data_IF_684676494265
#
_entry.id   IF_684676494265
#
_cell.length_a   1.000
_cell.length_b   1.000
_cell.length_c   1.000
_cell.angle_alpha   90.00
_cell.angle_beta   90.00
_cell.angle_gamma   90.00
#
_symmetry.space_group_name_H-M   'P 1'
#
loop_
_entity.id
_entity.type
_entity.pdbx_description
1 polymer ?
#
# COMPACT_ATOMS: atom_id res chain seq x y z
N UNK A 1 -21.54 8.93 -2.11
CA UNK A 1 -20.00 8.30 -2.10
C UNK A 1 -20.51 7.12 -0.37
N UNK A 2 -21.26 7.43 0.64
CA UNK A 2 -21.26 7.04 1.39
C UNK A 2 -21.86 5.85 1.24
N UNK A 3 -23.36 5.84 1.12
CA UNK A 3 -23.97 4.57 0.62
C UNK A 3 -23.18 3.45 -0.35
N UNK A 4 -22.20 4.01 -1.63
CA UNK A 4 -21.80 3.28 -1.94
C UNK A 4 -20.65 2.07 -1.70
N UNK A 5 -19.35 2.71 -0.83
CA UNK A 5 -18.78 2.45 0.20
C UNK A 5 -19.65 1.65 1.16
N UNK A 6 -20.35 1.78 1.73
CA UNK A 6 -21.57 0.85 2.90
C UNK A 6 -21.40 -0.16 2.06
N UNK A 7 -22.40 -0.57 1.24
CA UNK A 7 -22.76 -1.38 0.15
C UNK A 7 -21.03 -2.33 -0.35
N UNK A 8 -20.35 -2.32 -0.95
CA UNK A 8 -19.29 -2.62 -1.29
C UNK A 8 -18.54 -3.38 0.63
N UNK A 9 -18.27 -2.66 1.48
CA UNK A 9 -17.58 -3.22 2.56
C UNK A 9 -18.71 -4.17 2.98
N UNK A 10 -19.78 -4.18 3.00
CA UNK A 10 -20.90 -5.10 4.07
C UNK A 10 -20.65 -6.48 2.96
N UNK A 11 -20.70 -6.37 1.48
CA UNK A 11 -20.25 -7.78 0.70
C UNK A 11 -18.86 -7.79 1.24
N UNK A 12 -18.13 -6.91 1.51
CA UNK A 12 -16.70 -8.01 1.74
C UNK A 12 -17.03 -8.40 3.21
N UNK A 13 -17.68 -7.72 3.99
CA UNK A 13 -18.34 -8.51 5.49
C UNK A 13 -18.63 -9.77 5.66
N UNK A 14 -20.06 -10.02 4.60
CA UNK A 14 -21.19 -10.69 5.13
C UNK A 14 -20.03 -12.11 3.89
N UNK A 15 -19.35 -11.94 2.70
CA UNK A 15 -18.55 -12.82 2.19
C UNK A 15 -17.34 -14.04 2.90
N UNK A 16 -17.24 -12.94 4.09
CA UNK A 16 -16.10 -13.84 4.86
C UNK A 16 -16.67 -14.75 6.08
N UNK A 17 -18.37 -14.43 6.39
CA UNK A 17 -19.09 -15.64 7.36
C UNK A 17 -18.30 -16.86 7.16
N UNK A 18 -19.15 -17.16 5.98
CA UNK A 18 -18.86 -19.02 5.15
C UNK A 18 -17.31 -19.00 5.16
N UNK A 19 -16.79 -18.56 5.03
CA UNK A 19 -14.94 -18.29 4.32
C UNK A 19 -14.33 -18.64 5.85
N UNK A 20 -14.37 -17.91 7.41
CA UNK A 20 -13.85 -18.14 8.42
C UNK A 20 -13.53 -19.51 9.17
N UNK A 21 -14.62 -20.63 8.54
CA UNK A 21 -14.40 -21.68 9.23
C UNK A 21 -13.38 -22.33 8.20
N UNK A 22 -13.72 -22.68 7.42
CA UNK A 22 -12.71 -22.93 5.87
C UNK A 22 -11.15 -22.40 6.37
N UNK A 23 -11.28 -21.27 6.41
CA UNK A 23 -9.44 -20.72 6.17
C UNK A 23 -8.84 -20.83 7.65
N UNK A 24 -9.58 -20.01 8.78
CA UNK A 24 -9.19 -20.57 10.18
C UNK A 24 -8.88 -21.84 11.07
N UNK A 25 -10.67 -22.77 10.81
CA UNK A 25 -9.99 -23.53 11.37
C UNK A 25 -9.64 -25.05 10.36
N UNK A 26 -10.64 -25.03 9.31
CA UNK A 26 -10.27 -26.14 8.63
C UNK A 26 -8.52 -26.17 7.84
N UNK A 27 -8.19 -25.24 7.23
CA UNK A 27 -7.07 -25.15 6.30
C UNK A 27 -5.94 -24.41 7.22
N UNK A 28 -6.02 -24.06 8.25
CA UNK A 28 -5.17 -23.70 9.54
C UNK A 28 -4.37 -22.63 9.43
N UNK A 29 -4.68 -21.92 8.33
CA UNK A 29 -3.60 -20.66 7.37
C UNK A 29 -3.16 -20.03 8.67
N UNK A 30 -1.62 -19.81 8.05
CA UNK A 30 -0.99 -18.79 8.71
C UNK A 30 -1.33 -17.52 8.33
N UNK A 31 -1.88 -16.55 9.17
CA UNK A 31 -1.67 -14.93 8.96
C UNK A 31 -0.75 -14.30 9.64
N UNK A 32 0.24 -14.30 9.56
CA UNK A 32 1.35 -14.27 10.63
C UNK A 32 0.73 -12.73 11.00
N UNK A 33 0.52 -11.67 9.96
CA UNK A 33 0.40 -10.08 10.80
C UNK A 33 -0.82 -10.22 12.43
N UNK A 34 -1.91 -11.23 11.93
CA UNK A 34 -3.02 -11.46 12.88
C UNK A 34 -2.56 -12.34 14.01
N UNK A 35 -1.56 -13.13 13.72
CA UNK A 35 -0.32 -14.05 14.52
C UNK A 35 0.16 -13.30 15.34
N UNK A 36 0.93 -12.46 14.96
CA UNK A 36 1.68 -11.02 15.65
C UNK A 36 1.08 -10.61 16.71
N UNK A 37 -0.51 -9.93 15.94
CA UNK A 37 -1.08 -9.19 16.75
C UNK A 37 -2.05 -9.81 17.94
N UNK A 38 -2.01 -11.20 17.66
CA UNK A 38 -2.38 -12.08 18.86
C UNK A 38 -1.34 -11.94 20.08
N UNK A 39 -0.23 -12.38 19.57
CA UNK A 39 1.32 -12.99 20.59
C UNK A 39 1.27 -11.24 21.18
N UNK A 40 1.14 -9.83 20.67
CA UNK A 40 1.45 -8.56 21.03
C UNK A 40 0.41 -8.81 22.08
N UNK A 41 -1.05 -8.70 22.08
CA UNK A 41 -2.28 -8.87 22.35
C UNK A 41 -2.19 -9.84 24.07
N UNK A 42 -1.25 -10.86 23.89
CA UNK A 42 -1.08 -11.81 25.01
C UNK A 42 -0.44 -11.67 25.62
N UNK A 43 0.56 -10.83 24.96
CA UNK A 43 2.24 -10.13 25.89
C UNK A 43 1.39 -8.98 26.52
N UNK A 44 0.69 -8.18 26.00
CA UNK A 44 0.01 -6.92 27.18
C UNK A 44 -0.36 -7.52 28.15
N UNK A 45 -0.81 -8.42 28.33
CA UNK A 45 -1.61 -9.39 29.48
C UNK A 45 -0.61 -9.95 30.74
N UNK A 46 0.65 -9.80 30.50
CA UNK A 46 1.96 -9.84 31.21
C UNK A 46 2.42 -9.12 32.16
N UNK A 47 2.75 -9.40 33.39
CA UNK A 47 3.06 -7.80 34.65
C UNK A 47 4.51 -7.28 33.25
N UNK A 48 5.31 -8.16 32.67
CA UNK A 48 6.54 -7.54 31.74
C UNK A 48 5.43 -6.92 30.62
N UNK A 49 4.57 -7.08 30.13
CA UNK A 49 4.02 -6.57 28.63
C UNK A 49 3.40 -4.81 29.35
N UNK A 50 2.54 -4.61 30.31
CA UNK A 50 2.24 -3.85 30.99
C UNK A 50 3.18 -2.34 30.98
N UNK A 51 4.98 -2.77 31.24
CA UNK A 51 6.11 -1.38 31.49
C UNK A 51 6.36 -1.38 29.69
N UNK A 52 6.10 -2.47 28.57
CA UNK A 52 6.86 -2.32 27.64
C UNK A 52 5.44 -1.57 27.22
N UNK A 53 4.00 -1.85 27.36
CA UNK A 53 3.33 -0.95 26.64
C UNK A 53 3.19 0.50 26.98
N UNK A 54 3.17 1.11 28.36
CA UNK A 54 3.34 1.83 28.95
C UNK A 54 4.67 2.80 28.03
N UNK A 55 6.00 2.00 27.95
CA UNK A 55 7.42 2.69 26.91
C UNK A 55 6.45 2.45 25.56
N UNK A 56 5.86 1.97 24.96
CA UNK A 56 5.33 2.16 23.52
C UNK A 56 4.30 3.53 23.49
N UNK A 57 3.70 3.47 24.35
CA UNK A 57 2.41 4.80 24.46
C UNK A 57 3.19 5.69 24.66
N UNK A 58 4.26 5.85 25.76
CA UNK A 58 5.16 6.98 25.90
C UNK A 58 5.81 7.43 24.55
N UNK A 59 6.26 6.36 24.21
CA UNK A 59 7.18 7.05 22.20
C UNK A 59 6.33 7.51 21.72
N UNK A 60 5.16 6.69 21.97
CA UNK A 60 4.18 7.06 20.45
C UNK A 60 3.65 8.92 20.68
N UNK A 61 3.00 9.13 22.30
CA UNK A 61 2.34 10.24 22.48
C UNK A 61 3.68 11.44 22.00
N UNK A 62 5.03 10.97 22.50
CA UNK A 62 6.23 12.16 21.86
C UNK A 62 6.00 12.28 20.89
N UNK A 63 6.45 10.97 19.71
CA UNK A 63 6.45 11.46 19.00
C UNK A 63 5.30 12.10 17.70
N UNK A 64 4.01 11.88 18.63
CA UNK A 64 2.79 12.43 18.07
C UNK A 64 2.94 14.13 18.18
N UNK A 65 3.39 14.46 19.06
CA UNK A 65 3.64 15.95 19.47
C UNK A 65 4.65 16.31 19.01
N UNK A 66 5.91 15.98 18.54
CA UNK A 66 7.10 16.79 18.16
C UNK A 66 6.37 16.65 16.61
N UNK A 67 5.49 15.59 15.91
CA UNK A 67 5.27 15.62 14.46
C UNK A 67 4.19 16.49 14.33
N UNK A 68 3.65 16.67 15.29
CA UNK A 68 1.80 17.59 15.50
C UNK A 68 3.01 19.18 15.19
N UNK A 69 3.80 19.69 15.76
CA UNK A 69 4.64 20.65 16.23
C UNK A 69 5.25 21.16 15.34
N UNK A 70 6.11 19.78 14.48
CA UNK A 70 7.26 19.90 12.98
C UNK A 70 6.21 20.39 12.52
N UNK A 71 4.73 19.73 11.97
CA UNK A 71 4.17 20.15 10.81
C UNK A 71 3.54 21.71 10.76
N UNK A 72 3.35 21.99 12.25
CA UNK A 72 2.87 23.23 12.28
C UNK A 72 3.85 24.47 12.16
N UNK A 73 5.43 24.15 12.31
CA UNK A 73 6.01 24.46 11.86
C UNK A 73 6.29 24.76 10.50
N UNK A 74 6.32 24.27 10.08
CA UNK A 74 6.33 23.92 8.29
C UNK A 74 5.31 24.95 8.11
N UNK A 75 4.18 24.57 8.12
CA UNK A 75 3.05 25.00 7.74
C UNK A 75 3.28 26.72 7.97
N UNK A 76 4.02 27.11 8.94
CA UNK A 76 4.46 29.05 9.07
C UNK A 76 5.06 29.06 8.49
N UNK A 77 5.97 28.38 7.63
CA UNK A 77 6.53 28.90 6.17
C UNK A 77 6.44 28.36 4.57
N UNK A 78 5.03 28.25 4.29
CA UNK A 78 4.41 28.00 3.66
C UNK A 78 3.91 29.18 3.05
N UNK A 79 4.19 30.40 2.97
CA UNK A 79 3.05 31.06 2.55
C UNK A 79 2.99 31.75 1.38
N UNK A 80 3.14 30.79 0.02
CA UNK A 80 3.29 30.65 -1.15
C UNK A 80 3.33 29.93 -1.77
N UNK A 81 3.18 29.90 -3.44
CA UNK A 81 3.70 28.79 -4.02
C UNK A 81 5.13 28.64 -4.20
N UNK A 82 5.64 27.16 -4.11
CA UNK A 82 6.78 26.56 -3.77
C UNK A 82 7.73 27.58 -2.76
N UNK A 83 6.82 27.80 -1.50
CA UNK A 83 8.05 27.80 -0.41
C UNK A 83 7.61 27.41 0.75
N UNK A 84 8.78 27.22 1.64
CA UNK A 84 8.88 26.10 3.10
C UNK A 84 9.95 25.21 2.39
N UNK A 85 10.47 24.52 4.01
CA UNK A 85 11.37 23.76 3.97
C UNK A 85 11.31 22.33 2.87
N UNK A 86 9.98 21.91 2.65
CA UNK A 86 9.57 21.14 1.57
C UNK A 86 10.40 21.05 0.35
N UNK A 87 10.86 22.22 0.02
CA UNK A 87 11.70 22.59 -0.71
C UNK A 87 13.40 23.09 -0.90
N UNK A 88 13.44 22.65 0.17
CA UNK A 88 14.97 23.01 0.76
C UNK A 88 16.12 22.03 0.02
N UNK A 89 16.90 22.57 -1.28
CA UNK A 89 17.79 21.79 -1.74
C UNK A 89 19.23 21.25 -1.12
N UNK A 90 18.82 20.25 -0.21
CA UNK A 90 19.56 19.79 0.52
C UNK A 90 21.30 19.09 -0.19
N UNK A 91 21.30 18.83 -1.47
CA UNK A 91 21.95 17.98 -2.25
C UNK A 91 22.04 19.15 -3.70
N UNK A 92 21.59 20.21 -3.22
CA UNK A 92 22.54 21.32 -4.16
C UNK A 92 21.06 21.68 -5.48
N UNK A 93 21.01 22.56 -6.16
CA UNK A 93 20.35 23.17 -6.78
C UNK A 93 19.95 22.10 -8.13
N UNK A 94 21.30 21.48 -8.82
CA UNK A 94 21.24 20.03 -9.51
C UNK A 94 20.19 18.82 -9.38
N UNK A 95 20.40 18.55 -8.46
CA UNK A 95 19.33 17.60 -7.79
C UNK A 95 18.21 18.10 -7.59
N UNK A 96 17.97 19.19 -6.97
CA UNK A 96 17.01 19.69 -6.70
C UNK A 96 15.94 19.46 -8.35
N UNK A 97 16.28 19.92 -9.34
CA UNK A 97 15.87 19.74 -10.30
C UNK A 97 15.41 18.97 -10.80
N UNK A 98 16.05 17.42 -10.27
CA UNK A 98 15.44 16.09 -10.43
C UNK A 98 14.60 15.25 -9.36
N UNK A 99 14.00 16.11 -8.51
CA UNK A 99 13.24 16.09 -7.38
C UNK A 99 14.39 15.16 -5.74
N UNK A 100 15.77 15.29 -6.15
CA UNK A 100 16.03 14.84 -5.18
C UNK A 100 16.74 15.89 -3.91
N UNK A 101 15.99 15.96 -3.04
CA UNK A 101 16.06 16.46 -2.21
C UNK A 101 15.04 16.25 -0.51
N UNK A 102 15.81 16.62 0.83
CA UNK A 102 15.13 15.55 1.44
C UNK A 102 13.99 16.60 2.03
N UNK A 103 12.89 16.36 1.85
CA UNK A 103 11.35 17.49 2.26
C UNK A 103 11.50 17.68 3.51
N UNK A 104 11.45 16.94 4.44
CA UNK A 104 11.64 16.82 5.98
C UNK A 104 10.26 16.70 5.93
N UNK A 105 9.48 15.68 5.61
CA UNK A 105 8.32 15.10 6.00
C UNK A 105 8.19 13.76 6.79
N UNK A 106 7.97 14.03 8.23
CA UNK A 106 7.89 12.76 9.13
C UNK A 106 6.97 11.82 8.81
N UNK A 107 6.50 12.05 7.70
CA UNK A 107 4.96 11.05 7.81
C UNK A 107 6.11 9.90 6.43
N UNK A 108 7.25 10.76 5.71
CA UNK A 108 7.49 9.47 5.37
C UNK A 108 8.88 9.16 5.58
N UNK A 109 9.71 10.07 7.18
CA UNK A 109 10.45 9.07 8.02
C UNK A 109 10.21 8.61 8.26
N UNK A 110 8.94 8.49 8.95
CA UNK A 110 8.21 7.29 9.53
C UNK A 110 7.97 6.00 8.69
N UNK A 111 7.14 6.20 7.83
CA UNK A 111 7.02 5.12 6.82
C UNK A 111 8.51 4.39 6.64
N UNK A 112 9.88 5.33 6.19
CA UNK A 112 10.81 4.34 6.17
C UNK A 112 11.50 3.96 7.13
N UNK A 113 11.28 4.40 8.50
CA UNK A 113 11.30 3.57 9.81
C UNK A 113 10.70 2.12 9.91
N UNK A 114 9.00 1.77 9.24
CA UNK A 114 8.68 0.82 9.51
C UNK A 114 8.79 -0.07 8.27
N UNK A 115 9.40 0.65 7.17
CA UNK A 115 9.35 -0.29 5.79
C UNK A 115 10.78 -0.66 5.97
N UNK A 116 10.99 -2.52 5.73
CA UNK A 116 12.01 -3.20 5.53
C UNK A 116 13.35 -1.93 5.11
N UNK A 117 14.91 -2.47 5.10
CA UNK A 117 15.03 -1.44 4.17
C UNK A 117 15.63 -2.15 2.96
N UNK A 118 15.41 -3.14 2.31
CA UNK A 118 14.93 -3.94 1.03
C UNK A 118 14.11 -2.94 0.25
N UNK A 119 12.89 -2.65 1.04
CA UNK A 119 11.93 -1.71 0.47
C UNK A 119 12.57 -0.40 -0.18
N UNK A 120 13.59 0.21 0.98
CA UNK A 120 13.83 1.75 1.07
C UNK A 120 14.87 1.48 0.10
N UNK A 121 15.88 0.59 0.19
CA UNK A 121 16.80 0.26 -0.79
C UNK A 121 16.04 0.66 -2.25
N UNK A 122 15.36 -0.52 -2.43
CA UNK A 122 14.58 -0.55 -3.25
C UNK A 122 14.16 0.71 -4.36
N UNK A 123 12.82 1.01 -3.43
CA UNK A 123 12.56 2.92 -3.68
C UNK A 123 14.02 3.16 -4.07
N UNK A 124 14.83 3.76 -3.60
CA UNK A 124 16.05 4.46 -3.73
C UNK A 124 16.37 4.31 -5.13
N UNK A 125 16.74 3.13 -5.50
CA UNK A 125 17.64 2.63 -6.85
C UNK A 125 16.26 2.74 -7.60
N UNK A 126 15.13 2.66 -7.21
CA UNK A 126 13.99 3.17 -8.28
C UNK A 126 13.69 4.77 -9.00
N UNK A 127 14.41 5.45 -7.51
CA UNK A 127 14.28 6.83 -7.89
C UNK A 127 15.48 7.27 -8.59
N UNK A 128 16.87 6.84 -8.40
CA UNK A 128 18.22 6.74 -9.02
C UNK A 128 17.90 6.66 -10.83
N UNK A 129 17.27 5.31 -11.11
CA UNK A 129 17.34 4.75 -11.99
C UNK A 129 15.99 5.69 -12.92
N UNK A 130 14.54 6.05 -12.30
CA UNK A 130 14.00 7.20 -12.71
C UNK A 130 14.33 8.26 -13.21
N UNK A 131 14.35 9.39 -12.11
CA UNK A 131 14.56 10.64 -12.00
C UNK A 131 16.03 10.97 -12.28
N UNK A 132 17.11 10.35 -11.92
CA UNK A 132 18.07 10.22 -12.18
C UNK A 132 18.86 10.13 -13.86
N UNK A 133 18.76 9.03 -14.00
CA UNK A 133 18.80 8.71 -15.31
C UNK A 133 17.29 8.57 -16.62
N UNK A 134 16.68 7.99 -16.52
CA UNK A 134 15.73 7.85 -17.57
C UNK A 134 14.74 9.35 -17.89
N UNK A 135 14.19 9.59 -17.11
CA UNK A 135 13.80 11.06 -17.37
C UNK A 135 14.53 12.41 -18.00
N UNK A 136 16.30 12.37 -17.60
CA UNK A 136 16.71 13.20 -17.94
C UNK A 136 17.36 13.20 -19.77
N UNK A 137 17.31 11.27 -19.92
CA UNK A 137 17.54 10.56 -21.09
C UNK A 137 16.46 11.34 -22.21
N UNK A 138 15.00 10.54 -21.40
CA UNK A 138 14.31 11.28 -22.51
C UNK A 138 13.71 12.50 -23.06
N UNK A 139 14.01 13.59 -21.86
CA UNK A 139 13.81 14.62 -21.88
C UNK A 139 14.49 15.30 -22.96
N UNK A 140 15.88 14.92 -23.21
CA UNK A 140 16.64 15.33 -24.71
C UNK A 140 16.23 14.84 -25.73
N UNK A 141 14.96 14.05 -25.71
CA UNK A 141 14.44 13.57 -27.04
C UNK A 141 13.17 14.20 -27.64
N UNK A 142 13.53 15.33 -26.71
CA UNK A 142 11.42 16.65 -26.93
C UNK A 142 11.88 16.75 -28.47
N UNK A 143 10.74 16.51 -29.06
CA UNK A 143 10.56 16.58 -30.81
C UNK A 143 10.37 15.73 -31.19
N UNK A 144 11.07 14.38 -31.62
CA UNK A 144 11.34 13.05 -32.19
C UNK A 144 10.57 12.25 -31.28
N UNK A 145 10.50 11.99 -30.51
CA UNK A 145 10.11 10.65 -29.46
C UNK A 145 8.52 11.27 -29.24
N UNK A 146 8.23 12.18 -28.77
CA UNK A 146 7.39 13.23 -28.31
C UNK A 146 7.30 14.34 -28.78
N UNK A 147 5.89 15.16 -29.03
CA UNK A 147 5.54 16.47 -29.92
C UNK A 147 5.97 17.40 -28.79
N UNK A 148 6.49 18.58 -29.11
CA UNK A 148 7.19 19.51 -28.05
C UNK A 148 6.13 20.87 -27.60
N UNK A 149 5.25 20.51 -28.48
CA UNK A 149 3.94 21.61 -28.49
C UNK A 149 2.82 21.13 -27.35
N UNK A 150 2.85 20.04 -26.49
CA UNK A 150 2.08 19.77 -25.61
C UNK A 150 2.56 19.69 -24.35
N UNK A 151 1.71 19.87 -23.59
CA UNK A 151 2.43 20.39 -22.24
C UNK A 151 2.75 19.01 -21.46
N UNK A 152 3.81 19.14 -20.78
CA UNK A 152 4.63 17.97 -19.91
C UNK A 152 3.91 16.70 -19.16
N UNK A 153 2.48 17.85 -19.05
CA UNK A 153 1.46 16.59 -17.78
C UNK A 153 0.79 16.23 -19.22
N UNK A 154 0.67 16.05 -20.07
CA UNK A 154 -0.25 15.21 -21.32
C UNK A 154 0.34 13.73 -21.42
N UNK A 155 -0.49 12.47 -21.81
CA UNK A 155 -0.22 11.51 -21.61
C UNK A 155 0.72 11.35 -23.34
N UNK A 156 0.69 11.98 -24.43
CA UNK A 156 1.25 12.53 -25.32
C UNK A 156 2.67 12.74 -24.98
N UNK A 157 3.02 13.43 -23.87
CA UNK A 157 4.56 13.78 -23.29
C UNK A 157 5.35 12.73 -22.16
N UNK A 158 6.40 13.54 -22.09
CA UNK A 158 6.96 12.84 -20.74
C UNK A 158 6.32 11.93 -19.88
N UNK A 159 5.14 12.59 -19.40
CA UNK A 159 4.38 11.85 -18.15
C UNK A 159 3.66 10.78 -18.67
N UNK A 160 3.59 10.59 -20.27
CA UNK A 160 3.20 9.12 -20.46
C UNK A 160 4.08 7.77 -20.15
N UNK A 161 5.24 8.04 -20.55
CA UNK A 161 6.39 7.61 -20.09
C UNK A 161 6.67 6.90 -18.88
N UNK A 162 6.26 8.13 -17.84
CA UNK A 162 6.49 7.97 -16.32
C UNK A 162 5.47 6.93 -16.31
N UNK A 163 4.33 7.09 -16.17
CA UNK A 163 3.15 6.45 -16.27
C UNK A 163 3.27 5.05 -16.82
N UNK A 164 3.26 5.04 -18.14
CA UNK A 164 3.30 3.51 -18.72
C UNK A 164 4.43 2.47 -18.15
N UNK A 165 5.87 3.03 -17.99
CA UNK A 165 6.79 2.35 -17.31
C UNK A 165 6.37 1.74 -15.73
N UNK A 166 5.57 2.98 -15.33
CA UNK A 166 5.49 2.54 -13.84
C UNK A 166 4.74 1.21 -13.86
N UNK A 167 3.12 1.58 -14.91
CA UNK A 167 2.27 0.02 -14.82
C UNK A 167 3.27 -1.04 -15.67
N UNK A 168 4.53 -0.88 -16.23
CA UNK A 168 4.66 -2.10 -16.71
C UNK A 168 5.41 -2.84 -15.91
N UNK A 169 6.00 -2.12 -14.71
CA UNK A 169 6.95 -2.73 -13.35
C UNK A 169 5.73 -3.39 -12.50
N UNK A 170 4.83 -2.51 -11.93
CA UNK A 170 3.56 -3.09 -11.10
C UNK A 170 3.04 -4.56 -11.75
N UNK A 171 2.61 -4.27 -13.18
CA UNK A 171 2.34 -5.64 -13.79
C UNK A 171 3.16 -7.04 -13.82
N UNK A 172 3.61 -6.22 -14.30
CA UNK A 172 4.78 -7.49 -14.26
C UNK A 172 5.29 -8.13 -13.29
N UNK A 173 5.15 -7.63 -11.97
CA UNK A 173 5.93 -8.13 -10.70
C UNK A 173 4.17 -8.41 -10.04
N UNK A 174 2.98 -8.12 -10.12
CA UNK A 174 1.73 -8.81 -10.23
C UNK A 174 1.71 -10.00 -10.49
N UNK A 175 1.48 -10.24 -12.05
CA UNK A 175 1.40 -11.55 -12.60
C UNK A 175 2.52 -12.18 -12.26
N UNK A 176 3.49 -11.99 -11.96
CA UNK A 176 4.82 -13.13 -11.37
C UNK A 176 4.52 -14.04 -10.09
N UNK A 177 3.64 -13.04 -9.45
CA UNK A 177 3.27 -13.62 -7.99
C UNK A 177 1.98 -14.15 -8.07
N UNK A 178 1.01 -13.73 -8.93
CA UNK A 178 -0.03 -14.42 -9.48
C UNK A 178 -0.13 -15.86 -10.10
N UNK A 179 0.29 -15.76 -11.10
CA UNK A 179 0.98 -17.33 -11.50
C UNK A 179 1.80 -18.06 -10.48
N UNK A 180 2.66 -17.55 -10.32
CA UNK A 180 3.45 -18.31 -9.04
C UNK A 180 2.38 -18.81 -7.99
N UNK A 181 1.62 -17.93 -6.77
CA UNK A 181 0.68 -18.29 -6.11
C UNK A 181 -0.23 -18.95 -6.80
N UNK A 182 -0.91 -19.16 -7.98
CA UNK A 182 -1.86 -19.65 -8.15
C UNK A 182 -1.14 -21.53 -8.90
N UNK A 183 0.56 -21.28 -9.20
CA UNK A 183 0.73 -22.55 -9.57
C UNK A 183 0.88 -23.65 -8.11
N UNK A 184 1.40 -22.82 -6.72
CA UNK A 184 1.99 -23.35 -5.53
C UNK A 184 0.56 -23.82 -5.27
N UNK A 185 -0.54 -23.02 -5.02
CA UNK A 185 -2.28 -23.16 -4.66
C UNK A 185 -2.68 -24.66 -5.16
N UNK A 186 -2.48 -24.70 -6.76
CA UNK A 186 -3.07 -26.14 -7.62
C UNK A 186 -1.95 -26.90 -7.13
N UNK A 187 -0.93 -27.29 -7.10
CA UNK A 187 0.03 -27.97 -6.53
C UNK A 187 -0.54 -28.90 -5.10
N UNK A 188 -0.83 -27.75 -3.86
CA UNK A 188 -1.14 -28.01 -2.80
C UNK A 188 -2.46 -28.46 -2.71
N UNK A 189 -2.86 -27.96 -3.39
CA UNK A 189 -4.75 -28.95 -3.63
C UNK A 189 -4.94 -30.46 -3.98
N UNK A 190 -3.81 -30.49 -4.95
CA UNK A 190 -3.97 -31.71 -5.53
C UNK A 190 -2.93 -32.65 -4.76
N UNK A 191 -2.39 -32.49 -3.85
CA UNK A 191 -1.24 -32.72 -2.47
C UNK A 191 -2.59 -33.02 -1.59
N UNK A 192 -2.48 -32.35 -1.40
CA UNK A 192 -3.87 -32.46 -0.10
C UNK A 192 -5.21 -33.02 -0.54
N UNK A 193 -5.43 -33.03 -2.02
CA UNK A 193 -6.77 -33.62 -2.15
C UNK A 193 -5.87 -35.21 -2.29
N UNK A 194 -4.95 -35.97 -2.65
CA UNK A 194 -4.35 -37.16 -2.65
C UNK A 194 -4.39 -37.64 -1.10
N UNK A 195 -3.66 -36.95 -0.02
CA UNK A 195 -3.56 -37.04 1.35
C UNK A 195 -5.15 -36.96 2.11
N UNK A 196 -6.18 -36.85 1.55
CA UNK A 196 -7.38 -36.52 2.18
C UNK A 196 -7.49 -37.84 1.93
N UNK A 197 -7.68 -39.24 0.88
CA UNK A 197 -7.63 -40.54 0.85
C UNK A 197 -7.30 -41.30 1.99
N UNK A 198 -5.95 -40.99 2.23
CA UNK A 198 -5.07 -41.16 3.26
C UNK A 198 -5.23 -41.02 4.68
N UNK A 199 -5.62 -40.01 5.10
CA UNK A 199 -5.50 -39.24 6.30
C UNK A 199 -7.28 -39.99 6.83
N UNK A 200 -8.11 -39.85 6.11
CA UNK A 200 -9.54 -40.66 6.91
C UNK A 200 -8.87 -42.06 7.43
N UNK A 201 -8.52 -42.52 8.09
CA UNK A 201 -8.01 -43.82 7.90
C UNK A 201 -6.90 -44.03 9.44
N UNK A 202 -6.60 -42.61 9.87
CA UNK A 202 -5.23 -42.52 10.71
C UNK A 202 -5.42 -41.28 11.67
N UNK A 203 -6.50 -41.09 11.78
CA UNK A 203 -6.47 -39.46 13.11
C UNK A 203 -8.26 -39.38 13.63
N UNK A 204 -7.95 -40.14 14.44
CA UNK A 204 -8.95 -40.00 15.66
C UNK A 204 -8.69 -39.14 17.03
N UNK A 205 -6.93 -39.70 17.07
CA UNK A 205 -6.33 -39.64 18.25
C UNK A 205 -4.97 -38.41 19.30
N UNK A 206 -4.78 -37.61 18.30
CA UNK A 206 -4.43 -36.37 18.78
C UNK A 206 -4.60 -35.04 18.28
N UNK A 207 -5.34 -34.37 18.84
CA UNK A 207 -6.16 -32.96 18.97
C UNK A 207 -5.65 -32.58 20.40
N UNK A 208 -5.35 -30.99 20.63
CA UNK A 208 -4.73 -31.01 21.87
C UNK A 208 -6.04 -30.03 22.87
N UNK A 209 -6.49 -30.14 23.45
CA UNK A 209 -7.34 -29.54 24.34
C UNK A 209 -7.54 -28.37 23.79
N UNK A 210 -6.33 -27.94 24.21
CA UNK A 210 -6.60 -25.74 23.87
C UNK A 210 -7.13 -26.28 22.83
N UNK A 211 -6.90 -26.48 21.81
CA UNK A 211 -7.32 -26.44 20.26
C UNK A 211 -8.98 -27.01 20.13
N UNK A 212 -9.12 -28.03 20.80
CA UNK A 212 -10.40 -28.26 20.75
C UNK A 212 -11.35 -27.30 21.49
N UNK A 213 -10.84 -26.83 22.98
CA UNK A 213 -11.74 -25.23 23.61
C UNK A 213 -11.52 -24.35 22.17
N UNK A 214 -10.45 -23.59 21.83
CA UNK A 214 -10.65 -22.59 20.77
C UNK A 214 -11.51 -22.91 19.62
N UNK A 215 -11.63 -24.14 19.29
CA UNK A 215 -12.48 -24.82 18.17
C UNK A 215 -13.96 -24.61 18.52
N UNK A 216 -14.39 -25.23 19.33
CA UNK A 216 -15.46 -24.58 20.33
C UNK A 216 -16.29 -23.65 20.39
N UNK A 217 -15.52 -22.47 21.09
CA UNK A 217 -15.89 -21.40 21.29
C UNK A 217 -16.34 -20.84 19.42
N UNK A 218 -15.69 -21.00 18.74
CA UNK A 218 -15.26 -20.62 17.51
C UNK A 218 -16.69 -21.13 16.28
N UNK A 219 -17.28 -22.29 17.18
CA UNK A 219 -17.74 -22.97 15.91
C UNK A 219 -19.59 -22.89 16.44
N UNK A 220 -19.82 -22.43 17.32
CA UNK A 220 -21.16 -21.99 18.60
C UNK A 220 -21.95 -21.23 17.50
N UNK A 221 -21.64 -21.14 16.74
CA UNK A 221 -22.46 -19.87 15.90
C UNK A 221 -22.35 -20.56 14.57
N UNK A 222 -23.44 -21.59 13.90
CA UNK A 222 -23.81 -22.43 12.83
C UNK A 222 -25.22 -21.97 12.73
N UNK A 223 -25.88 -21.43 12.00
CA UNK A 223 -26.81 -21.61 11.07
C UNK A 223 -26.64 -21.76 9.57
N UNK A 224 -27.85 -22.56 9.13
CA UNK A 224 -27.47 -24.05 8.05
C UNK A 224 -27.37 -23.20 6.74
N UNK A 225 -27.04 -23.60 5.69
CA UNK A 225 -26.93 -23.63 4.22
C UNK A 225 -26.57 -22.48 3.48
N UNK A 226 -25.45 -22.37 3.93
CA UNK A 226 -24.77 -21.85 2.03
C UNK A 226 -23.68 -21.97 1.47
N UNK A 227 -22.89 -23.54 1.88
CA UNK A 227 -21.80 -24.04 1.81
C UNK A 227 -21.30 -24.72 0.52
N UNK A 228 -22.44 -24.46 -0.42
CA UNK A 228 -22.37 -25.59 -2.00
C UNK A 228 -22.09 -24.20 -2.58
N UNK A 229 -21.93 -23.00 -3.25
CA UNK A 229 -21.31 -22.35 -4.41
C UNK A 229 -20.01 -21.50 -4.14
N UNK A 230 -19.65 -22.13 -2.82
CA UNK A 230 -18.42 -21.08 -2.81
C UNK A 230 -16.92 -21.85 -3.15
N UNK A 231 -17.16 -23.31 -2.83
CA UNK A 231 -16.29 -24.08 -2.84
C UNK A 231 -14.59 -24.16 -3.88
N UNK A 232 -15.09 -23.17 -5.24
CA UNK A 232 -13.80 -23.42 -6.08
C UNK A 232 -12.84 -22.00 -6.11
N UNK A 233 -12.61 -20.61 -5.35
CA UNK A 233 -12.03 -19.78 -5.92
C UNK A 233 -11.22 -19.14 -4.81
N UNK A 234 -11.75 -19.55 -3.54
CA UNK A 234 -10.69 -18.09 -2.87
C UNK A 234 -9.68 -19.51 -2.30
N UNK A 235 -8.43 -18.86 -3.40
CA UNK A 235 -7.20 -18.88 -2.58
C UNK A 235 -6.24 -18.83 -1.52
N UNK A 236 -5.60 -19.85 -1.13
CA UNK A 236 -4.63 -19.30 -0.35
C UNK A 236 -3.37 -18.46 -0.66
N UNK A 237 -3.38 -17.60 0.00
CA UNK A 237 -2.83 -16.48 -0.27
C UNK A 237 -1.79 -16.28 1.00
N UNK A 238 -0.15 -16.59 0.70
CA UNK A 238 0.56 -16.29 1.63
C UNK A 238 0.89 -15.18 1.86
N UNK A 239 0.92 -15.04 3.19
CA UNK A 239 0.12 -13.29 3.54
C UNK A 239 1.48 -12.87 4.31
N UNK A 240 2.19 -12.90 3.83
CA UNK A 240 3.65 -11.66 3.91
C UNK A 240 3.13 -10.46 3.92
N UNK A 241 2.66 -10.40 2.64
CA UNK A 241 2.70 -9.05 1.47
C UNK A 241 1.43 -8.47 1.34
N UNK A 242 0.52 -8.76 2.54
CA UNK A 242 -1.02 -8.43 2.25
C UNK A 242 -1.60 -7.07 1.37
N UNK A 243 -0.66 -5.84 1.87
CA UNK A 243 -0.88 -4.82 1.45
C UNK A 243 -0.03 -4.71 0.27
N UNK A 244 0.67 -5.22 -0.63
CA UNK A 244 0.86 -5.17 -1.83
C UNK A 244 0.64 -6.06 -2.87
N UNK A 245 -0.17 -7.35 -2.29
CA UNK A 245 -0.77 -8.00 -3.38
C UNK A 245 -1.80 -8.20 -3.69
N UNK A 246 -2.63 -7.09 -3.20
CA UNK A 246 -4.20 -7.03 -3.96
C UNK A 246 -4.50 -5.73 -5.13
N UNK A 247 -3.15 -5.29 -5.21
CA UNK A 247 -2.70 -4.57 -6.27
C UNK A 247 -3.39 -5.26 -7.62
N UNK A 248 -2.88 -6.21 -7.76
CA UNK A 248 -3.08 -6.94 -9.39
C UNK A 248 -4.34 -6.99 -9.56
N UNK A 249 -4.99 -7.50 -8.42
CA UNK A 249 -6.57 -8.29 -8.96
C UNK A 249 -7.26 -7.09 -9.49
N UNK A 250 -7.20 -5.42 -8.81
CA UNK A 250 -7.90 -4.72 -9.43
C UNK A 250 -7.53 -3.77 -10.82
N UNK A 251 -6.07 -3.98 -10.90
CA UNK A 251 -6.11 -3.86 -12.25
C UNK A 251 -6.53 -5.15 -13.69
N UNK A 252 -6.49 -5.76 -12.92
CA UNK A 252 -6.78 -7.21 -14.17
C UNK A 252 -8.28 -6.73 -14.36
N UNK A 253 -9.31 -6.44 -12.83
CA UNK A 253 -10.34 -6.21 -13.41
C UNK A 253 -10.28 -5.07 -14.22
N UNK A 254 -9.83 -4.00 -14.13
CA UNK A 254 -9.69 -2.86 -14.76
C UNK A 254 -9.61 -3.11 -16.61
N UNK A 255 -8.49 -4.08 -16.58
CA UNK A 255 -8.15 -4.17 -18.35
C UNK A 255 -9.61 -5.09 -18.63
N UNK A 256 -10.09 -5.78 -17.96
CA UNK A 256 -11.29 -6.74 -18.38
C UNK A 256 -12.24 -5.50 -18.45
N UNK A 257 -13.35 -4.99 -17.48
CA UNK A 257 -13.89 -4.30 -17.41
C UNK A 257 -13.85 -3.18 -18.79
N UNK A 258 -12.65 -2.51 -18.40
CA UNK A 258 -12.32 -1.35 -19.70
C UNK A 258 -12.38 -2.19 -20.68
N UNK A 259 -12.37 -3.27 -21.02
CA UNK A 259 -12.00 -3.31 -22.59
C UNK A 259 -13.65 -4.09 -22.82
N UNK A 260 -14.70 -4.25 -21.72
CA UNK A 260 -15.96 -4.50 -21.99
C UNK A 260 -16.26 -3.26 -22.20
N UNK A 261 -16.42 -2.44 -21.78
CA UNK A 261 -17.26 -1.40 -21.66
C UNK A 261 -17.41 -0.50 -22.73
N UNK A 262 -16.29 -0.63 -23.80
CA UNK A 262 -16.55 -0.08 -25.50
C UNK A 262 -15.76 1.35 -25.18
N UNK A 263 -15.70 1.97 -26.36
CA UNK A 263 -14.87 3.82 -26.61
C UNK A 263 -15.54 4.47 -25.86
N UNK A 264 -17.14 4.39 -25.49
CA UNK A 264 -17.71 5.53 -25.14
C UNK A 264 -17.58 5.37 -23.11
N UNK A 265 -18.07 4.34 -22.66
CA UNK A 265 -17.92 3.93 -21.16
C UNK A 265 -17.12 3.16 -20.86
N UNK A 266 -16.01 2.52 -21.60
CA UNK A 266 -15.25 1.20 -21.20
C UNK A 266 -14.33 2.46 -20.17
N UNK A 267 -13.85 3.65 -20.46
CA UNK A 267 -13.04 4.51 -19.16
C UNK A 267 -13.37 4.15 -17.61
N UNK A 268 -14.74 4.52 -18.12
CA UNK A 268 -15.46 4.83 -16.47
C UNK A 268 -15.75 3.21 -15.77
N UNK A 269 -16.36 2.31 -16.58
CA UNK A 269 -16.89 1.19 -16.58
C UNK A 269 -15.41 0.46 -15.62
N UNK A 270 -13.99 0.83 -16.59
CA UNK A 270 -13.14 -0.07 -16.08
C UNK A 270 -12.66 0.79 -14.71
N UNK A 271 -12.54 1.83 -14.50
CA UNK A 271 -12.52 2.28 -12.93
C UNK A 271 -13.36 1.67 -12.40
N UNK A 272 -14.62 2.27 -12.06
CA UNK A 272 -15.62 1.68 -10.86
C UNK A 272 -15.63 0.13 -10.92
N UNK A 273 -15.20 -0.78 -11.96
CA UNK A 273 -15.01 -2.44 -11.61
C UNK A 273 -13.85 -2.42 -10.82
N UNK A 274 -12.90 -1.59 -11.15
CA UNK A 274 -11.53 -1.61 -10.66
C UNK A 274 -11.25 -2.12 -8.97
N UNK A 275 -12.16 -0.48 -8.73
CA UNK A 275 -12.60 0.25 -7.18
C UNK A 275 -13.20 -0.98 -6.91
N UNK A 276 -14.58 -1.53 -7.28
CA UNK A 276 -14.97 -2.61 -6.42
C UNK A 276 -14.55 -3.58 -6.10
N UNK A 277 -13.28 -4.40 -7.03
CA UNK A 277 -12.92 -5.44 -7.24
C UNK A 277 -11.79 -5.33 -5.63
N UNK A 278 -10.82 -4.04 -6.38
CA UNK A 278 -9.90 -4.37 -5.12
C UNK A 278 -10.51 -3.76 -3.57
N UNK A 279 -12.02 -3.04 -3.60
CA UNK A 279 -11.87 -2.61 -1.95
C UNK A 279 -12.69 -4.02 -1.60
N UNK A 280 -13.35 -4.97 -2.49
CA UNK A 280 -13.97 -5.94 -1.91
C UNK A 280 -12.86 -7.37 -1.30
N UNK A 281 -11.97 -7.39 -2.21
CA UNK A 281 -10.46 -8.12 -1.67
C UNK A 281 -10.04 -7.72 -0.81
N UNK A 282 -9.48 -6.41 -0.69
CA UNK A 282 -9.18 -5.63 0.18
C UNK A 282 -9.72 -5.69 1.64
N UNK A 283 -10.54 -5.47 2.09
CA UNK A 283 -11.75 -5.64 3.06
C UNK A 283 -12.19 -7.12 3.49
N UNK A 284 -12.19 -7.97 2.35
CA UNK A 284 -11.97 -9.40 2.93
C UNK A 284 -10.12 -10.04 3.75
N UNK A 285 -9.60 -10.14 2.95
CA UNK A 285 -8.43 -10.21 3.17
C UNK A 285 -7.93 -9.53 4.50
N UNK A 286 -8.28 -8.26 4.59
CA UNK A 286 -7.60 -7.24 6.08
C UNK A 286 -8.57 -7.90 7.63
N UNK A 287 -10.30 -8.12 7.15
CA UNK A 287 -11.19 -8.98 8.16
C UNK A 287 -10.40 -10.04 8.69
N UNK A 288 -10.01 -10.96 7.73
CA UNK A 288 -9.59 -12.48 7.51
C UNK A 288 -8.95 -12.62 8.95
N UNK A 289 -7.54 -11.45 8.78
CA UNK A 289 -6.41 -11.28 9.65
C UNK A 289 -7.23 -11.07 11.18
N UNK A 290 -8.02 -10.08 11.44
CA UNK A 290 -8.87 -10.16 12.88
C UNK A 290 -9.44 -11.29 13.37
N UNK A 291 -9.91 -12.28 12.65
CA UNK A 291 -10.66 -13.74 12.51
C UNK A 291 -9.74 -14.60 13.19
N UNK A 292 -8.23 -14.35 12.93
CA UNK A 292 -7.18 -15.14 13.25
C UNK A 292 -6.53 -14.72 14.53
N UNK A 293 -6.63 -13.33 14.53
CA UNK A 293 -6.51 -12.74 15.91
C UNK A 293 -7.38 -13.14 17.22
N UNK A 294 -8.60 -12.68 16.34
CA UNK A 294 -9.61 -13.59 17.46
C UNK A 294 -9.31 -14.82 17.49
N UNK A 295 -9.30 -16.28 16.98
CA UNK A 295 -8.97 -17.23 16.99
C UNK A 295 -7.91 -17.60 18.10
N UNK A 296 -6.82 -16.81 17.99
CA UNK A 296 -5.90 -16.97 18.77
C UNK A 296 -5.79 -16.20 20.98
N UNK A 297 -6.80 -15.16 20.38
CA UNK A 297 -6.98 -14.71 22.12
C UNK A 297 -8.05 -15.06 22.60
N UNK A 298 -8.91 -16.16 22.03
CA UNK A 298 -9.87 -16.99 22.58
C UNK A 298 -11.29 -15.62 22.12
N UNK A 299 -11.06 -15.05 21.55
CA UNK A 299 -12.37 -13.65 21.51
C UNK A 299 -13.43 -14.07 20.92
N UNK A 300 -14.50 -14.17 20.96
CA UNK A 300 -15.91 -14.31 20.67
C UNK A 300 -16.20 -13.92 19.28
N UNK A 301 -16.54 -14.57 18.40
CA UNK A 301 -16.55 -14.09 16.83
C UNK A 301 -17.62 -13.02 16.45
N UNK A 302 -18.53 -13.43 17.68
CA UNK A 302 -19.76 -12.51 17.44
C UNK A 302 -19.30 -11.06 17.90
N UNK A 303 -18.64 -10.64 18.75
CA UNK A 303 -18.26 -9.39 19.22
C UNK A 303 -17.21 -8.98 18.42
N UNK A 304 -16.06 -9.69 17.76
CA UNK A 304 -15.53 -9.14 16.99
C UNK A 304 -16.31 -9.13 15.58
N UNK A 305 -17.51 -9.52 15.07
CA UNK A 305 -17.88 -9.62 13.13
C UNK A 305 -18.53 -8.04 14.07
N UNK A 306 -19.68 -7.63 15.39
CA UNK A 306 -20.32 -6.58 15.77
C UNK A 306 -19.08 -5.30 15.29
N UNK A 307 -17.86 -5.49 16.22
CA UNK A 307 -16.77 -4.35 16.49
C UNK A 307 -16.41 -4.23 14.95
N UNK A 308 -16.45 -5.13 13.94
CA UNK A 308 -15.66 -4.91 12.87
C UNK A 308 -17.41 -4.02 11.73
N UNK A 309 -18.54 -4.55 12.09
CA UNK A 309 -19.66 -3.84 11.56
C UNK A 309 -19.54 -2.65 12.09
N UNK A 310 -19.40 -1.78 13.02
CA UNK A 310 -19.48 -1.01 13.46
C UNK A 310 -18.35 0.33 12.88
N UNK A 311 -17.25 -0.46 12.91
CA UNK A 311 -15.84 0.33 12.67
C UNK A 311 -16.24 0.46 11.32
N UNK A 312 -16.39 -0.74 10.18
CA UNK A 312 -16.92 -0.24 8.66
C UNK A 312 -17.93 0.85 8.35
N UNK A 313 -18.87 0.89 9.53
CA UNK A 313 -20.09 1.93 9.79
C UNK A 313 -19.48 3.15 9.45
N UNK A 314 -18.66 3.20 10.45
CA UNK A 314 -17.98 4.64 11.11
C UNK A 314 -16.81 5.23 10.05
N UNK A 315 -15.80 4.03 9.21
CA UNK A 315 -15.32 4.28 8.05
C UNK A 315 -16.46 4.89 7.08
N UNK A 316 -16.82 4.42 6.51
CA UNK A 316 -17.82 4.67 5.59
C UNK A 316 -18.53 5.79 5.27
N UNK A 317 -19.01 6.24 7.28
CA UNK A 317 -18.48 8.22 7.27
C UNK A 317 -17.78 8.80 7.17
N UNK A 318 -16.73 8.39 7.90
CA UNK A 318 -15.58 9.28 8.44
C UNK A 318 -14.96 9.58 7.10
N UNK A 319 -14.29 8.24 6.26
CA UNK A 319 -13.91 8.67 4.98
C UNK A 319 -13.97 9.44 3.94
N UNK A 320 -15.35 9.41 3.59
CA UNK A 320 -15.69 9.97 2.19
C UNK A 320 -15.92 11.87 3.03
N UNK A 321 -16.43 11.71 3.85
CA UNK A 321 -16.57 13.19 4.48
C UNK A 321 -15.04 13.73 4.63
N UNK A 322 -14.20 13.23 5.00
CA UNK A 322 -12.71 13.83 4.85
C UNK A 322 -12.12 13.99 3.36
N UNK A 323 -12.50 13.36 2.76
CA UNK A 323 -12.45 12.93 1.62
C UNK A 323 -12.73 14.36 0.85
N UNK A 324 -13.69 14.45 1.30
CA UNK A 324 -14.52 15.56 0.39
C UNK A 324 -14.35 17.72 1.35
N UNK A 325 -13.41 17.09 2.56
CA UNK A 325 -13.10 18.35 3.29
C UNK A 325 -12.15 18.55 2.20
N UNK A 326 -10.99 17.71 2.31
CA UNK A 326 -10.05 18.22 1.86
C UNK A 326 -9.88 18.54 0.07
N UNK A 327 -10.69 17.75 -0.84
CA UNK A 327 -11.06 17.93 -2.37
C UNK A 327 -11.77 19.10 -2.32
N UNK A 328 -12.29 20.02 -1.49
CA UNK A 328 -13.18 21.48 -1.68
C UNK A 328 -11.97 22.40 -0.75
N UNK A 329 -10.88 21.99 -0.13
CA UNK A 329 -9.69 22.78 0.87
C UNK A 329 -8.66 22.63 -0.22
N UNK A 330 -8.42 21.89 -1.34
CA UNK A 330 -7.02 22.06 -1.82
C UNK A 330 -7.86 21.67 -2.88
N UNK A 331 -6.37 21.97 -4.14
CA UNK A 331 -6.95 22.17 -5.55
C UNK A 331 -6.25 20.66 -5.95
N UNK A 332 -6.75 19.39 -5.52
CA UNK A 332 -6.36 17.88 -5.91
C UNK A 332 -6.64 18.02 -7.64
N UNK A 333 -5.72 17.07 -8.01
CA UNK A 333 -5.31 16.71 -9.28
C UNK A 333 -5.16 17.72 -10.24
N UNK A 334 -4.95 18.93 -10.16
CA UNK A 334 -4.43 20.25 -10.95
C UNK A 334 -2.62 19.53 -11.00
N UNK A 335 -2.52 19.41 -12.12
CA UNK A 335 -1.21 18.50 -13.20
C UNK A 335 0.06 19.77 -12.51
N UNK A 336 -0.50 21.26 -12.74
CA UNK A 336 0.82 22.52 -12.13
C UNK A 336 0.71 22.87 -10.54
N UNK A 337 0.14 22.17 -9.87
CA UNK A 337 -0.32 22.82 -8.85
C UNK A 337 0.77 21.85 -7.82
N UNK A 338 0.55 21.83 -6.26
CA UNK A 338 1.85 20.96 -5.16
C UNK A 338 0.63 20.12 -5.31
N UNK A 339 -0.57 20.00 -5.25
CA UNK A 339 -1.85 18.78 -4.80
C UNK A 339 -1.97 17.87 -6.17
N UNK A 340 -0.88 17.20 -6.79
CA UNK A 340 -0.76 16.45 -7.78
C UNK A 340 -1.96 14.71 -7.30
N UNK A 341 -2.14 14.57 -7.77
CA UNK A 341 -3.01 12.92 -7.94
C UNK A 341 -2.58 12.20 -8.71
N UNK A 342 -1.22 11.92 -8.47
CA UNK A 342 -0.82 10.84 -9.53
C UNK A 342 -1.23 9.28 -9.66
N UNK A 343 -1.57 9.02 -8.72
CA UNK A 343 -1.85 7.76 -8.49
C UNK A 343 -3.33 7.48 -9.49
N UNK A 344 -4.21 8.95 -9.28
CA UNK A 344 -5.54 8.70 -10.11
C UNK A 344 -4.99 9.16 -11.95
N UNK A 345 -4.41 9.28 -12.26
CA UNK A 345 -4.25 9.62 -13.55
C UNK A 345 -3.44 8.27 -13.77
N UNK A 346 -2.64 7.37 -13.38
CA UNK A 346 -2.11 6.01 -13.20
C UNK A 346 -3.28 5.50 -13.65
N UNK A 347 -4.24 4.91 -13.12
CA UNK A 347 -5.83 4.61 -12.94
C UNK A 347 -6.32 4.81 -14.35
N UNK A 348 -6.47 5.75 -14.41
CA UNK A 348 -7.10 6.56 -15.51
C UNK A 348 -6.36 6.31 -17.15
N UNK A 349 -5.05 6.48 -17.08
CA UNK A 349 -4.35 5.94 -18.25
C UNK A 349 -4.32 4.69 -18.49
N UNK A 350 -4.18 3.77 -17.04
CA UNK A 350 -4.51 2.15 -17.39
C UNK A 350 -5.52 1.69 -18.52
N UNK A 351 -7.02 2.72 -17.55
CA UNK A 351 -7.79 2.48 -18.41
C UNK A 351 -8.28 2.79 -19.84
N UNK A 352 -7.85 4.25 -20.17
CA UNK A 352 -7.74 4.66 -21.70
C UNK A 352 -7.03 3.42 -22.38
N UNK A 353 -5.84 2.63 -22.32
CA UNK A 353 -5.08 2.00 -22.38
C UNK A 353 -5.73 0.20 -22.88
N UNK A 354 -6.71 -0.04 -21.88
CA UNK A 354 -7.76 -0.65 -21.73
C UNK A 354 -8.57 -0.76 -22.92
N UNK A 355 -9.03 0.59 -23.37
CA UNK A 355 -10.01 1.08 -24.58
C UNK A 355 -9.74 1.53 -25.45
N UNK A 356 -8.63 1.66 -25.64
CA UNK A 356 -7.88 2.42 -27.21
C UNK A 356 -6.73 1.61 -27.76
N UNK A 357 -6.27 0.69 -26.85
CA UNK A 357 -5.21 -0.13 -27.08
C UNK A 357 -3.59 0.62 -26.93
N UNK A 358 -3.39 -0.32 -27.49
CA UNK A 358 -1.40 0.65 -27.73
C UNK A 358 -1.27 1.67 -28.39
N UNK A 359 -2.22 2.12 -29.55
CA UNK A 359 -2.42 3.28 -30.78
C UNK A 359 -2.38 4.42 -29.71
N UNK A 360 -2.90 4.94 -28.42
CA UNK A 360 -2.74 5.61 -27.93
C UNK A 360 -0.79 6.27 -27.27
N UNK A 361 -0.63 5.60 -27.60
CA UNK A 361 0.96 5.68 -27.19
C UNK A 361 1.94 6.29 -27.33
N UNK A 362 2.92 7.21 -26.73
CA UNK A 362 4.55 8.02 -27.71
C UNK A 362 4.72 6.97 -28.40
N UNK A 363 5.45 7.31 -29.41
CA UNK A 363 6.52 6.52 -29.86
C UNK A 363 7.92 5.95 -29.12
N UNK A 364 7.96 4.28 -29.10
CA UNK A 364 8.82 3.47 -28.30
C UNK A 364 8.51 3.94 -27.10
N UNK A 365 7.33 3.97 -26.54
CA UNK A 365 6.97 3.92 -25.26
C UNK A 365 6.15 2.53 -24.98
N UNK A 366 5.47 1.51 -26.00
CA UNK A 366 5.47 0.60 -26.26
C UNK A 366 7.14 -0.40 -25.62
N UNK A 367 7.97 -0.21 -26.67
CA UNK A 367 9.29 -0.78 -26.49
C UNK A 367 9.87 -1.13 -24.70
N UNK A 368 9.67 0.33 -25.18
CA UNK A 368 10.37 0.35 -23.34
C UNK A 368 9.65 0.15 -22.24
N UNK A 369 8.20 0.13 -22.15
CA UNK A 369 7.61 -0.97 -21.43
C UNK A 369 7.78 -2.43 -21.25
N UNK A 370 7.30 -2.77 -22.55
CA UNK A 370 7.75 -4.06 -22.77
C UNK A 370 9.26 -4.81 -22.04
N UNK A 371 10.40 -4.07 -22.25
CA UNK A 371 11.40 -3.83 -21.25
C UNK A 371 11.53 -3.52 -20.25
N UNK A 372 10.66 -2.63 -19.28
CA UNK A 372 10.42 -2.63 -17.75
C UNK A 372 10.07 -3.94 -16.97
N UNK A 373 8.73 -4.62 -17.81
CA UNK A 373 7.73 -5.54 -17.66
C UNK A 373 9.00 -6.92 -17.46
N UNK A 374 9.92 -7.06 -18.84
CA UNK A 374 10.30 -7.89 -18.82
C UNK A 374 11.74 -8.34 -17.64
N UNK A 375 12.09 -6.71 -17.04
CA UNK A 375 12.72 -6.67 -16.24
C UNK A 375 12.17 -6.99 -14.94
N UNK A 376 11.12 -6.54 -14.98
CA UNK A 376 9.90 -7.01 -13.54
C UNK A 376 10.12 -9.05 -13.33
N UNK A 377 9.76 -9.12 -14.05
CA UNK A 377 9.61 -10.59 -14.22
C UNK A 377 10.79 -11.50 -13.83
N UNK A 378 11.95 -10.85 -15.05
CA UNK A 378 13.33 -11.24 -14.31
C UNK A 378 14.10 -11.46 -13.27
N UNK A 379 13.87 -10.02 -12.60
CA UNK A 379 13.94 -9.65 -11.36
C UNK A 379 13.45 -10.45 -10.05
N UNK A 380 12.29 -10.61 -10.50
CA UNK A 380 11.34 -11.95 -9.26
C UNK A 380 11.83 -13.18 -9.70
N UNK A 381 12.07 -13.82 -10.98
CA UNK A 381 12.98 -14.88 -11.06
C UNK A 381 14.31 -15.32 -10.81
N UNK A 382 14.87 -13.91 -10.75
CA UNK A 382 16.07 -14.28 -10.37
C UNK A 382 16.31 -13.88 -8.26
N UNK A 383 15.00 -13.45 -7.98
CA UNK A 383 14.90 -13.25 -6.30
C UNK A 383 14.57 -14.76 -5.77
N UNK A 384 13.96 -15.49 -6.72
CA UNK A 384 13.14 -16.86 -5.95
C UNK A 384 14.45 -18.17 -6.45
N UNK A 385 15.21 -17.85 -7.91
CA UNK A 385 16.16 -19.04 -7.91
C UNK A 385 17.53 -18.81 -7.14
N UNK A 386 17.93 -17.61 -6.67
CA UNK A 386 19.23 -17.11 -5.87
C UNK A 386 18.85 -17.82 -4.18
N UNK A 387 19.75 -17.92 -4.35
CA UNK A 387 20.45 -18.61 -2.79
C UNK A 387 19.90 -17.43 -1.36
N UNK A 388 19.44 -18.61 -0.04
CA UNK A 388 19.02 -17.52 1.00
C UNK A 388 19.99 -16.24 1.02
N UNK A 389 21.48 -16.25 0.33
CA UNK A 389 22.38 -14.90 0.81
C UNK A 389 22.24 -13.79 -0.35
N UNK A 390 21.97 -13.96 -1.18
CA UNK A 390 21.49 -12.57 -2.35
C UNK A 390 20.27 -12.46 -2.20
N UNK A 391 18.86 -13.30 -1.78
CA UNK A 391 17.92 -13.06 -1.95
C UNK A 391 17.18 -11.90 -0.78
N UNK A 392 18.45 -11.47 -0.13
CA UNK A 392 18.54 -9.95 0.67
C UNK A 392 18.68 -8.69 -0.03
N UNK A 393 19.65 -8.45 -1.41
CA UNK A 393 20.07 -7.75 -1.99
C UNK A 393 18.98 -7.52 -3.51
N UNK A 394 18.38 -8.14 -3.68
CA UNK A 394 17.29 -8.38 -4.89
C UNK A 394 16.30 -7.02 -4.79
N UNK A 395 16.56 -6.21 -5.60
CA UNK A 395 15.33 -5.30 -4.80
C UNK A 395 13.97 -5.66 -5.87
N UNK A 396 13.20 -4.91 -4.89
CA UNK A 396 11.98 -5.45 -5.18
C UNK A 396 11.30 -4.63 -6.46
N UNK A 397 10.98 -4.89 -7.96
CA UNK A 397 10.50 -3.90 -8.78
C UNK A 397 9.01 -3.18 -8.08
N UNK A 398 8.10 -3.71 -7.50
CA UNK A 398 6.83 -3.00 -7.25
C UNK A 398 7.50 -1.71 -6.38
N UNK A 399 8.54 -2.24 -5.38
CA UNK A 399 9.07 -0.66 -4.58
C UNK A 399 9.75 0.54 -5.66
N UNK A 400 10.26 0.02 -6.34
CA UNK A 400 11.11 0.06 -7.45
C UNK A 400 10.54 1.68 -8.45
N UNK A 401 8.98 1.11 -8.41
CA UNK A 401 8.33 1.59 -9.54
C UNK A 401 7.29 2.93 -8.96
N UNK A 402 7.13 3.03 -7.21
CA UNK A 402 6.77 4.40 -6.96
C UNK A 402 7.24 5.32 -7.20
N UNK A 403 8.76 5.60 -6.75
CA UNK A 403 9.35 6.93 -7.36
C UNK A 403 8.91 7.60 -8.81
N UNK A 404 8.98 6.28 -9.82
CA UNK A 404 8.59 6.43 -11.21
C UNK A 404 7.74 7.99 -11.28
N UNK A 405 6.63 8.17 -10.30
CA UNK A 405 5.88 9.14 -10.36
C UNK A 405 5.69 10.61 -9.09
N UNK A 406 5.79 9.44 -8.09
CA UNK A 406 6.11 10.40 -7.00
C UNK A 406 7.14 11.31 -6.60
N UNK A 407 8.28 10.79 -7.32
CA UNK A 407 9.76 11.93 -6.55
C UNK A 407 10.34 11.06 -6.03
N UNK A 408 11.69 11.29 -6.42
CA UNK A 408 12.79 11.18 -5.61
C UNK A 408 12.92 11.53 -4.13
N UNK A 409 12.71 12.42 -3.68
CA UNK A 409 12.59 13.01 -2.87
C UNK A 409 11.83 11.86 -2.03
N UNK A 410 10.32 11.52 -1.88
CA UNK A 410 10.33 10.28 -0.66
C UNK A 410 10.90 9.34 -0.87
N UNK A 411 11.81 8.69 -1.68
CA UNK A 411 12.62 7.62 -1.48
C UNK A 411 13.99 8.08 -1.00
N UNK A 412 14.25 9.33 -0.85
CA UNK A 412 15.45 10.07 0.12
C UNK A 412 14.92 10.14 1.33
N UNK A 413 13.33 10.72 2.03
CA UNK A 413 12.88 10.74 3.06
C UNK A 413 12.38 9.03 3.88
N UNK A 414 12.20 8.53 2.86
CA UNK A 414 12.22 6.71 3.70
C UNK A 414 13.77 6.31 3.84
N UNK A 415 14.90 6.72 3.04
CA UNK A 415 16.29 6.11 3.66
C UNK A 415 16.73 6.59 4.96
N UNK A 416 16.26 8.15 4.83
CA UNK A 416 16.68 8.69 6.59
C UNK A 416 15.90 8.10 7.19
N UNK A 417 14.86 7.96 7.42
CA UNK A 417 13.83 7.00 8.28
C UNK A 417 14.87 5.57 9.09
N UNK A 418 14.97 4.79 8.24
CA UNK A 418 15.73 3.70 7.53
C UNK A 418 17.01 3.83 8.19
N UNK A 419 17.72 5.16 8.36
CA UNK A 419 19.50 5.10 9.13
C UNK A 419 18.66 5.50 10.11
N UNK A 420 17.90 6.09 10.69
CA UNK A 420 17.39 6.05 12.25
C UNK A 420 17.38 4.91 12.50
N UNK A 421 16.71 3.99 12.29
CA UNK A 421 16.18 2.93 12.56
C UNK A 421 17.75 1.69 12.85
N UNK A 422 18.50 2.00 11.79
CA UNK A 422 19.67 1.44 11.76
C UNK A 422 20.82 1.62 13.05
N UNK A 423 20.55 3.40 13.07
CA UNK A 423 21.53 3.71 14.43
C UNK A 423 21.17 3.07 15.81
N UNK A 424 19.78 3.66 15.90
CA UNK A 424 19.15 2.94 16.87
C UNK A 424 19.16 1.92 17.78
N UNK A 425 19.39 1.01 16.29
CA UNK A 425 19.57 -0.55 16.85
C UNK A 425 20.59 -0.81 16.91
N UNK A 426 22.00 -0.13 16.66
CA UNK A 426 23.56 -0.26 16.98
C UNK A 426 23.37 0.22 18.65
N UNK A 427 22.87 1.54 18.84
CA UNK A 427 22.96 1.50 19.77
C UNK A 427 22.18 0.45 20.99
N UNK A 428 20.55 0.75 20.82
CA UNK A 428 20.21 -0.34 21.89
C UNK A 428 19.44 -1.01 20.63
N UNK A 429 19.57 -2.46 20.77
CA UNK A 429 18.99 -3.53 19.78
C UNK A 429 17.22 -4.07 20.56
N UNK A 430 17.35 -4.39 21.86
CA UNK A 430 16.48 -4.57 22.51
C UNK A 430 14.76 -3.70 22.49
N UNK A 431 14.99 -2.37 22.46
CA UNK A 431 14.48 -1.30 22.66
C UNK A 431 13.79 -0.61 20.98
N UNK A 432 14.91 -0.66 20.41
CA UNK A 432 14.32 -0.42 19.04
C UNK A 432 13.29 -1.31 18.52
N UNK A 433 13.62 -2.36 18.80
CA UNK A 433 12.71 -3.38 17.76
C UNK A 433 11.01 -3.43 18.82
N UNK A 434 10.92 -2.75 19.81
CA UNK A 434 9.71 -2.32 20.87
C UNK A 434 9.09 -1.02 19.87
N UNK A 435 9.90 -0.45 20.00
CA UNK A 435 9.96 1.29 20.15
C UNK A 435 9.54 2.07 18.88
N UNK A 436 10.13 1.56 17.55
CA UNK A 436 10.09 1.76 16.29
C UNK A 436 8.89 1.87 16.05
N UNK A 437 8.09 0.53 15.77
CA UNK A 437 6.72 1.24 15.43
C UNK A 437 5.93 1.93 15.84
N UNK A 438 5.99 1.66 17.50
CA UNK A 438 5.20 3.04 18.04
C UNK A 438 5.78 4.67 17.62
N UNK A 439 6.95 4.61 17.90
CA UNK A 439 7.38 6.08 17.07
C UNK A 439 6.93 6.39 15.93
N UNK A 440 7.15 5.61 14.96
CA UNK A 440 7.09 5.76 13.23
C UNK A 440 5.94 5.84 13.22
N UNK A 441 5.17 4.98 14.04
CA UNK A 441 3.24 5.19 14.03
C UNK A 441 3.07 7.08 14.62
N UNK A 442 3.64 7.56 15.82
CA UNK A 442 3.41 8.57 16.01
C UNK A 442 3.64 9.87 14.93
N UNK A 443 4.67 9.47 14.43
CA UNK A 443 5.09 10.62 13.34
C UNK A 443 4.37 10.36 12.15
N UNK A 444 3.89 9.46 11.46
CA UNK A 444 2.97 9.32 10.70
C UNK A 444 1.44 10.23 11.09
N UNK A 445 0.86 9.98 12.57
CA UNK A 445 -0.14 10.32 12.67
C UNK A 445 -0.37 11.85 13.26
N UNK A 446 1.01 12.14 13.30
CA UNK A 446 1.08 13.63 14.51
C UNK A 446 1.09 14.64 12.93
N UNK A 447 1.89 14.46 11.66
CA UNK A 447 1.58 15.21 10.75
C UNK A 447 0.57 14.96 9.93
N UNK A 448 -0.18 13.68 9.92
CA UNK A 448 -1.75 13.51 9.41
C UNK A 448 -2.67 14.00 10.28
N UNK A 449 -2.89 13.93 11.16
CA UNK A 449 -3.27 14.99 12.04
C UNK A 449 -3.28 16.86 11.64
N UNK A 450 -2.38 16.77 11.43
CA UNK A 450 -2.04 18.32 11.27
C UNK A 450 -2.80 18.82 10.18
N UNK A 451 -2.64 18.02 9.20
CA UNK A 451 -3.54 18.01 8.01
C UNK A 451 -5.08 18.61 8.08
N UNK A 452 -5.29 18.45 9.11
CA UNK A 452 -7.27 18.94 9.09
C UNK A 452 -6.98 19.84 9.75
N UNK A 453 -6.22 20.92 10.48
CA UNK A 453 -6.46 22.20 10.90
C UNK A 453 -5.78 23.24 9.69
N UNK A 454 -4.80 22.68 9.00
CA UNK A 454 -4.61 23.02 8.14
C UNK A 454 -5.23 23.34 6.79
N UNK A 455 -6.08 22.49 6.41
CA UNK A 455 -7.20 22.47 6.00
C UNK A 455 -8.32 23.30 5.67
N UNK A 456 -8.71 22.84 7.01
CA UNK A 456 -9.82 24.17 7.33
C UNK A 456 -9.34 25.75 7.82
N UNK A 457 -7.83 25.75 7.71
CA UNK A 457 -7.40 27.31 7.79
C UNK A 457 -7.14 27.42 6.22
N UNK A 458 -7.04 26.51 5.31
CA UNK A 458 -7.14 27.16 3.90
C UNK A 458 -8.50 26.97 3.45
N UNK A 459 -10.08 26.92 4.07
CA UNK A 459 -11.07 26.66 3.37
C UNK A 459 -11.45 28.23 4.27
N UNK A 460 -10.83 28.79 5.03
CA UNK A 460 -10.93 30.03 5.67
C UNK A 460 -9.76 30.99 5.14
N UNK A 461 -9.43 30.81 4.09
CA UNK A 461 -8.72 31.35 2.99
C UNK A 461 -7.02 32.58 3.69
N UNK A 462 -7.01 31.73 5.01
CA UNK A 462 -6.03 32.26 5.88
C UNK A 462 -5.00 31.31 5.24
N UNK A 463 -4.00 32.29 4.79
CA UNK A 463 -2.63 32.02 4.28
C UNK A 463 -1.80 32.33 5.55
N UNK A 464 -0.88 30.97 5.16
CA UNK A 464 0.64 31.16 6.15
C UNK A 464 1.12 32.51 6.23
N UNK A 465 2.03 33.02 7.17
CA UNK A 465 2.12 34.34 7.40
C UNK A 465 3.56 34.59 5.96
N UNK A 466 4.63 33.51 6.64
CA UNK A 466 5.95 33.33 5.98
C UNK A 466 6.23 32.76 4.54
N UNK A 467 6.82 33.23 3.83
CA UNK A 467 7.38 32.19 2.51
C UNK A 467 8.93 32.13 2.12
N UNK A 468 9.31 30.94 2.62
CA UNK A 468 10.49 30.86 2.71
C UNK A 468 10.97 30.37 1.54
N UNK A 469 11.64 31.31 0.34
CA UNK A 469 12.28 30.37 -1.32
C UNK A 469 13.79 30.23 -0.79
N UNK A 470 14.09 28.72 -1.53
CA UNK A 470 15.52 28.50 -1.56
C UNK A 470 15.69 28.51 -3.53
N UNK A 471 15.26 28.74 -4.08
CA UNK A 471 15.46 28.88 -5.39
C UNK A 471 16.32 30.31 -5.91
N UNK A 472 17.07 30.54 -6.54
CA UNK A 472 17.89 31.81 -7.36
C UNK A 472 16.28 32.60 -8.05
N UNK A 473 15.86 33.62 -7.28
CA UNK A 473 15.03 34.53 -7.59
C UNK A 473 15.12 34.62 -9.07
N UNK A 474 13.94 34.21 -10.07
CA UNK A 474 13.98 34.10 -11.12
C UNK A 474 13.60 36.11 -11.08
#
# INVERSE_FOLDING_TARGET
>A
MAGFLLAISFVGLLNLLPLRKALVIDYKLTYPSGTATAVLINGFHTPQGEKNAKMQVRGFVRSFVISLLWSFFQWFYTGGQSCGFLQFPTFGLKAWKQTFFFDFSLTYVGAGMICSHLVNLSTLFGAVLSWGIMWPLISKQKGIWYPANVPESSMTSLFGYKSFMCVALIMGDGLYHFIKLTGITAKSLHAQSNRKHVKRAANEDTVSFDDLQRNEVFTTFDDSKLASVCRICLIKHHCYNCHTDNVPYGKIALFIFAAWGGKDDGVIAGLVGCAIVKQLVQVSADLMHDYKTGHLTLTSPRSLLVGQAIGTVMGCIIAPSTFLLFYKAFDIGNPDGYWKAPYALIYRNMAILGVEGFSALPKRCLELSAACFAFSVLVNLLRDFSTQKYRKYVPLPMAMAVPFLVGANFAVDMCVGSLVVFSWHKMKRKEATLLVPAVASGFICGDGIWMFPSSLLSLAKVNPPICMKFTPGS
#
